data_IF_776899358403
#
_entry.id   IF_776899358403
#
_cell.length_a   1.000
_cell.length_b   1.000
_cell.length_c   1.000
_cell.angle_alpha   90.00
_cell.angle_beta   90.00
_cell.angle_gamma   90.00
#
_symmetry.space_group_name_H-M   'P 1'
#
loop_
_entity.id
_entity.type
_entity.pdbx_description
1 polymer ?
#
# COMPACT_ATOMS: atom_id res chain seq x y z
N UNK A 1 9.65 -10.98 -3.16
CA UNK A 1 9.94 -10.35 -3.24
C UNK A 1 9.80 -9.28 -1.86
N UNK A 2 10.76 -9.19 -1.57
CA UNK A 2 11.40 -8.79 0.25
C UNK A 2 10.76 -6.97 0.22
N UNK A 3 9.64 -6.40 0.49
CA UNK A 3 9.34 -5.27 0.84
C UNK A 3 9.51 -4.15 2.18
N UNK A 4 10.40 -5.35 2.50
CA UNK A 4 10.70 -4.82 3.71
C UNK A 4 12.36 -4.38 3.28
N UNK A 5 13.40 -5.11 2.93
CA UNK A 5 14.79 -4.79 2.12
C UNK A 5 14.32 -3.73 1.25
N UNK A 6 13.20 -3.37 0.31
CA UNK A 6 12.75 -1.88 -0.41
C UNK A 6 12.78 -1.21 0.50
N UNK A 7 11.86 -0.86 1.97
CA UNK A 7 11.26 0.01 2.49
C UNK A 7 12.58 0.71 3.52
N UNK A 8 13.53 -0.35 4.01
CA UNK A 8 14.92 0.16 4.55
C UNK A 8 16.11 1.14 3.70
N UNK A 9 15.61 0.42 2.26
CA UNK A 9 16.97 1.66 1.17
C UNK A 9 15.96 2.73 0.59
N UNK A 10 14.70 2.94 0.53
CA UNK A 10 13.75 3.55 -0.35
C UNK A 10 13.22 4.60 0.74
N UNK A 11 13.24 5.84 0.42
CA UNK A 11 12.30 6.76 1.32
C UNK A 11 11.03 6.78 0.59
N UNK A 12 11.03 6.81 -0.37
CA UNK A 12 9.92 6.59 -1.70
C UNK A 12 9.89 6.06 -2.83
N UNK A 13 8.88 5.12 -2.58
CA UNK A 13 8.52 4.46 -3.81
C UNK A 13 7.46 4.32 -4.80
N UNK A 14 7.94 4.14 -6.67
CA UNK A 14 6.04 4.23 -7.34
C UNK A 14 6.16 3.20 -7.67
N UNK A 15 4.91 2.94 -7.90
CA UNK A 15 4.24 1.40 -8.18
C UNK A 15 3.32 2.17 -9.43
N UNK A 16 3.79 1.40 -10.60
CA UNK A 16 3.09 1.93 -11.80
C UNK A 16 1.82 0.85 -12.43
N UNK A 17 0.93 1.45 -12.98
CA UNK A 17 0.04 0.20 -13.42
C UNK A 17 -0.33 -0.87 -12.94
N UNK A 18 -1.39 -0.40 -11.45
CA UNK A 18 -1.82 -1.64 -10.63
C UNK A 18 -3.08 -1.77 -11.52
N UNK A 19 -3.50 -2.90 -11.90
CA UNK A 19 -4.72 -3.39 -12.66
C UNK A 19 -6.14 -3.29 -11.12
N UNK A 20 -7.09 -3.52 -12.01
CA UNK A 20 -8.58 -4.11 -10.91
C UNK A 20 -7.78 -5.77 -10.87
N UNK A 21 -8.00 -5.72 -9.22
CA UNK A 21 -7.69 -7.16 -8.99
C UNK A 21 -8.77 -8.01 -8.68
N UNK A 22 -8.79 -8.65 -9.48
CA UNK A 22 -10.14 -9.55 -9.11
C UNK A 22 -9.90 -10.97 -8.44
N UNK A 23 -10.57 -12.11 -8.25
CA UNK A 23 -10.48 -13.68 -7.39
C UNK A 23 -9.55 -13.94 -8.07
N UNK A 24 -9.17 -13.82 -9.55
CA UNK A 24 -8.30 -15.01 -10.21
C UNK A 24 -6.72 -14.32 -9.62
N UNK A 25 -6.68 -13.13 -9.02
CA UNK A 25 -5.43 -12.73 -8.96
C UNK A 25 -4.84 -12.75 -6.99
N UNK A 26 -5.10 -13.96 -6.37
CA UNK A 26 -4.79 -13.98 -5.38
C UNK A 26 -3.66 -13.47 -5.01
N UNK A 27 -2.93 -14.28 -5.46
CA UNK A 27 -1.39 -13.89 -5.09
C UNK A 27 -0.97 -12.33 -5.24
N UNK A 28 -1.47 -11.72 -6.52
CA UNK A 28 -1.44 -10.62 -6.90
C UNK A 28 -2.01 -9.60 -5.32
N UNK A 29 -3.25 -9.68 -5.14
CA UNK A 29 -3.98 -9.12 -3.89
C UNK A 29 -3.32 -8.82 -2.74
N UNK A 30 -2.79 -10.10 -2.33
CA UNK A 30 -1.85 -10.63 -0.70
C UNK A 30 -0.59 -9.85 -1.01
N UNK A 31 0.01 -10.02 -2.35
CA UNK A 31 1.52 -9.58 -2.15
C UNK A 31 0.97 -7.90 -2.21
N UNK A 32 -0.08 -7.03 -2.68
CA UNK A 32 -0.10 -5.81 -2.77
C UNK A 32 -0.26 -5.32 -1.51
N UNK A 33 -1.29 -6.47 -0.36
CA UNK A 33 -1.60 -5.98 1.12
C UNK A 33 -0.33 -6.04 1.78
N UNK A 34 0.14 -6.86 1.43
CA UNK A 34 2.09 -7.18 2.29
C UNK A 34 2.71 -5.55 2.10
N UNK A 35 3.08 -5.28 0.48
CA UNK A 35 3.98 -4.06 -0.07
C UNK A 35 3.05 -3.27 1.01
N UNK A 36 1.58 -2.72 0.98
CA UNK A 36 1.28 -1.33 1.83
C UNK A 36 1.72 -1.21 3.12
N UNK A 37 1.19 -2.80 3.64
CA UNK A 37 1.15 -2.60 4.82
C UNK A 37 2.82 -2.36 5.61
N UNK A 38 3.74 -3.17 5.18
CA UNK A 38 4.76 -2.82 4.92
C UNK A 38 5.34 -1.44 4.96
N UNK A 39 5.18 -1.06 3.64
CA UNK A 39 5.60 0.84 3.68
C UNK A 39 5.04 1.76 4.48
N UNK A 40 3.80 1.54 4.90
CA UNK A 40 2.78 2.12 5.61
C UNK A 40 3.42 2.06 6.98
N UNK A 41 3.86 1.04 7.30
CA UNK A 41 4.23 0.98 9.08
C UNK A 41 5.94 1.68 8.97
N UNK A 42 6.58 1.09 8.10
CA UNK A 42 8.24 1.73 7.76
C UNK A 42 8.06 3.39 7.37
N UNK A 43 6.74 4.06 7.23
CA UNK A 43 6.90 5.29 7.24
C UNK A 43 7.11 6.04 5.23
N UNK A 44 7.33 5.08 4.47
CA UNK A 44 7.38 4.66 2.95
C UNK A 44 6.72 5.97 2.22
N UNK A 45 6.64 6.78 1.18
CA UNK A 45 6.44 7.64 0.73
C UNK A 45 5.90 6.36 -0.39
N UNK A 46 4.37 5.96 -0.42
CA UNK A 46 4.31 5.57 -1.65
C UNK A 46 3.23 5.92 -2.89
N UNK A 47 3.44 6.60 -4.22
CA UNK A 47 2.77 6.75 -4.86
C UNK A 47 2.32 5.80 -5.81
N UNK A 48 1.08 5.38 -6.03
CA UNK A 48 0.30 4.40 -6.87
C UNK A 48 -0.58 5.03 -8.09
N UNK A 49 -0.05 4.51 -9.27
CA UNK A 49 -0.82 4.85 -10.53
C UNK A 49 -1.68 3.10 -11.02
N UNK A 50 -3.02 3.16 -11.09
CA UNK A 50 -3.66 2.09 -10.49
C UNK A 50 -4.94 2.41 -11.50
N UNK A 51 -5.47 1.50 -12.05
CA UNK A 51 -6.53 1.10 -12.73
C UNK A 51 -8.43 2.22 -11.80
N UNK A 52 -8.13 2.05 -10.54
CA UNK A 52 -9.43 2.79 -10.00
C UNK A 52 -8.46 2.81 -8.49
N UNK A 53 -9.64 3.84 -8.02
CA UNK A 53 -9.22 4.66 -6.90
C UNK A 53 -9.26 3.17 -5.73
N UNK A 54 -8.77 3.15 -4.08
CA UNK A 54 -8.25 1.92 -3.54
C UNK A 54 -9.54 1.72 -3.04
N UNK A 55 -10.79 1.80 -3.54
CA UNK A 55 -12.27 1.48 -2.32
C UNK A 55 -12.91 0.43 -3.58
N UNK A 56 -12.29 0.78 -5.41
CA UNK A 56 -12.98 -0.08 -6.21
C UNK A 56 -11.66 -1.14 -6.90
N UNK A 57 -10.84 -0.89 -6.25
CA UNK A 57 -9.69 -1.53 -6.92
C UNK A 57 -9.50 -2.99 -6.74
N UNK A 58 -11.06 -3.67 -5.79
CA UNK A 58 -10.72 -4.90 -5.82
C UNK A 58 -11.84 -5.52 -5.87
N UNK A 59 -12.37 -6.38 -6.60
CA UNK A 59 -13.31 -6.54 -7.63
C UNK A 59 -14.35 -7.61 -6.47
N UNK A 60 -13.52 -7.96 -5.52
CA UNK A 60 -15.06 -8.88 -4.94
C UNK A 60 -14.41 -8.90 -3.55
N UNK A 61 -14.82 -8.31 -2.56
CA UNK A 61 -14.39 -8.23 -1.35
C UNK A 61 -15.71 -9.43 -0.47
N UNK A 62 -15.28 -10.15 -0.51
CA UNK A 62 -15.65 -11.10 0.16
C UNK A 62 -15.00 -12.21 0.98
N UNK A 63 -15.15 -12.40 2.24
CA UNK A 63 -14.32 -12.56 3.29
C UNK A 63 -12.86 -12.58 3.55
N UNK A 64 -11.84 -13.39 4.23
CA UNK A 64 -11.08 -12.74 5.00
C UNK A 64 -10.15 -11.50 3.88
N UNK A 65 -9.89 -12.04 2.74
CA UNK A 65 -9.29 -10.87 1.67
C UNK A 65 -10.16 -9.85 1.83
N UNK A 66 -11.04 -9.80 1.47
CA UNK A 66 -12.52 -8.46 1.79
C UNK A 66 -11.86 -7.21 3.21
N UNK A 67 -11.80 -7.84 3.82
CA UNK A 67 -11.39 -7.08 5.30
C UNK A 67 -10.01 -6.81 5.30
N UNK A 68 -8.89 -7.56 5.04
CA UNK A 68 -7.64 -7.52 4.92
C UNK A 68 -7.55 -6.12 3.47
N UNK A 69 -8.15 -6.24 2.78
CA UNK A 69 -8.34 -5.14 1.73
C UNK A 69 -8.85 -3.79 2.17
N UNK A 70 -9.67 -4.10 2.58
CA UNK A 70 -10.20 -2.69 3.45
C UNK A 70 -9.41 -1.74 4.06
N UNK A 71 -8.46 -2.28 5.50
CA UNK A 71 -7.52 -1.90 5.89
C UNK A 71 -6.55 -1.18 5.04
N UNK A 72 -6.18 -2.17 3.81
CA UNK A 72 -4.94 -1.65 2.76
C UNK A 72 -6.06 -0.35 2.29
N UNK A 73 -7.01 -0.31 1.90
CA UNK A 73 -7.42 0.83 1.25
C UNK A 73 -7.70 1.98 2.39
N UNK A 74 -7.90 1.56 3.61
CA UNK A 74 -7.85 2.77 4.38
C UNK A 74 -6.37 3.51 4.92
N UNK A 75 -5.49 2.75 4.59
CA UNK A 75 -3.78 2.75 5.35
C UNK A 75 -3.51 3.52 3.98
N UNK A 76 -3.88 2.82 2.83
CA UNK A 76 -3.35 4.10 1.77
C UNK A 76 -4.12 5.36 1.54
N UNK A 77 -5.30 5.82 2.04
CA UNK A 77 -5.82 7.39 2.47
C UNK A 77 -5.33 7.95 3.11
N UNK A 78 -4.85 6.89 4.51
CA UNK A 78 -4.46 8.22 5.37
C UNK A 78 -2.76 7.91 5.12
N UNK A 79 -2.19 7.92 4.05
CA UNK A 79 -0.97 7.64 3.82
C UNK A 79 -0.81 9.07 2.77
N UNK A 80 -2.06 9.68 2.26
CA UNK A 80 -2.35 11.01 1.94
C UNK A 80 -2.16 12.38 2.43
N UNK A 81 -2.77 11.95 3.82
CA UNK A 81 -2.81 12.93 4.64
C UNK A 81 -1.28 13.56 5.53
N UNK A 82 -1.62 14.98 5.66
CA UNK A 82 -0.43 15.93 6.01
C UNK A 82 0.37 15.18 7.28
N UNK A 83 -0.78 14.61 7.74
CA UNK A 83 -0.05 13.94 8.97
C UNK A 83 1.22 12.98 9.06
N UNK A 84 0.42 12.26 8.11
CA UNK A 84 1.52 10.99 7.57
C UNK A 84 2.72 11.41 6.83
N UNK A 85 2.79 12.65 6.25
CA UNK A 85 4.31 13.14 5.71
C UNK A 85 4.86 14.18 6.62
N UNK A 86 4.24 14.29 7.67
CA UNK A 86 4.53 14.94 9.36
C UNK A 86 5.22 13.87 9.41
N UNK A 87 5.06 12.28 9.67
CA UNK A 87 5.82 11.07 10.05
C UNK A 87 6.68 10.72 9.45
N UNK A 88 6.67 10.91 8.05
CA UNK A 88 7.62 10.16 7.26
C UNK A 88 9.05 10.92 7.72
N UNK A 89 8.82 12.20 7.85
CA UNK A 89 9.99 13.35 7.74
C UNK A 89 10.61 13.36 9.12
N UNK A 90 9.81 12.93 10.05
CA UNK A 90 10.04 12.86 11.51
C UNK A 90 10.67 11.39 11.63
N UNK A 91 10.90 10.13 11.04
CA UNK A 91 11.16 8.73 10.73
C UNK A 91 12.38 8.68 10.13
N UNK A 92 12.40 9.48 8.91
CA UNK A 92 13.70 9.82 8.02
C UNK A 92 14.73 10.64 8.55
N UNK A 93 14.54 11.31 9.30
CA UNK A 93 14.89 12.52 9.98
C UNK A 93 16.08 12.03 10.95
N UNK A 94 15.74 10.65 11.66
CA UNK A 94 16.10 10.72 12.75
C UNK A 94 17.14 9.09 12.37
N UNK A 95 17.30 9.02 10.92
CA UNK A 95 18.38 7.82 10.21
C UNK A 95 19.78 8.50 9.82
#
# INVERSE_FOLDING_TARGET
>A
VDFLAIAERFDTVFVDHIPLLGPEKRNQIKRFIILVDTFYDHAVRLYISAAAMPEELLLQRRGTEGFEFDRTASRLFEMRSAEYLALHHEKRAAE
#
